data_IF_534320740068
#
_entry.id   IF_534320740068
#
_cell.length_a   1.000
_cell.length_b   1.000
_cell.length_c   1.000
_cell.angle_alpha   90.00
_cell.angle_beta   90.00
_cell.angle_gamma   90.00
#
_symmetry.space_group_name_H-M   'P 1'
#
loop_
_entity.id
_entity.type
_entity.pdbx_description
1 polymer ?
#
# COMPACT_ATOMS: atom_id res chain seq x y z
N UNK A 1 15.64 -15.48 -6.71
CA UNK A 1 16.96 -14.47 -6.26
C UNK A 1 17.30 -13.58 -7.42
N UNK A 2 18.13 -14.28 -8.07
CA UNK A 2 19.04 -13.62 -9.45
C UNK A 2 17.59 -12.59 -10.20
N UNK A 3 16.37 -12.93 -10.36
CA UNK A 3 15.83 -11.90 -11.34
C UNK A 3 15.11 -11.01 -10.38
N UNK A 4 15.04 -11.04 -8.92
CA UNK A 4 15.14 -9.40 -8.10
C UNK A 4 15.61 -9.25 -7.87
N UNK A 5 17.34 -9.33 -8.47
CA UNK A 5 18.82 -8.62 -7.92
C UNK A 5 18.38 -7.93 -8.82
N UNK A 6 18.18 -8.62 -10.21
CA UNK A 6 18.75 -7.82 -11.66
C UNK A 6 17.61 -6.52 -11.72
N UNK A 7 16.24 -7.52 -11.10
CA UNK A 7 15.05 -6.22 -11.32
C UNK A 7 15.64 -4.73 -10.32
N UNK A 8 16.39 -5.21 -8.98
CA UNK A 8 16.44 -3.86 -8.13
C UNK A 8 17.58 -2.91 -8.68
N UNK A 9 18.96 -3.58 -9.76
CA UNK A 9 20.15 -2.97 -10.25
C UNK A 9 19.16 -2.76 -11.18
N UNK A 10 18.56 -3.08 -12.00
CA UNK A 10 17.68 -1.93 -13.17
C UNK A 10 17.26 -0.88 -12.50
N UNK A 11 16.59 -0.69 -11.87
CA UNK A 11 15.44 0.27 -10.87
C UNK A 11 16.26 1.54 -10.37
N UNK A 12 17.39 0.65 -9.93
CA UNK A 12 18.43 1.71 -9.48
C UNK A 12 19.14 2.89 -10.67
N UNK A 13 18.56 2.36 -11.78
CA UNK A 13 19.26 3.37 -12.95
C UNK A 13 17.78 4.15 -13.69
N UNK A 14 17.00 3.25 -14.14
CA UNK A 14 16.16 3.27 -14.81
C UNK A 14 14.25 4.04 -14.43
N UNK A 15 14.01 4.12 -13.63
CA UNK A 15 13.03 3.63 -12.60
C UNK A 15 12.81 5.19 -12.53
N UNK A 16 11.32 5.56 -11.41
CA UNK A 16 11.24 6.83 -10.65
C UNK A 16 12.10 7.00 -9.64
N UNK A 17 12.23 8.87 -9.91
CA UNK A 17 13.22 9.01 -8.46
C UNK A 17 12.84 8.89 -7.04
N UNK A 18 11.76 8.13 -6.73
CA UNK A 18 12.08 7.53 -5.11
C UNK A 18 12.43 5.89 -5.36
N UNK A 19 12.26 5.41 -6.61
CA UNK A 19 12.64 3.79 -6.74
C UNK A 19 13.90 3.79 -6.83
N UNK A 20 14.50 4.40 -7.75
CA UNK A 20 16.00 4.79 -7.69
C UNK A 20 16.62 4.64 -6.42
N UNK A 21 16.03 5.39 -5.78
CA UNK A 21 16.74 5.52 -4.31
C UNK A 21 16.29 5.22 -3.28
N UNK A 22 15.59 4.14 -3.46
CA UNK A 22 15.15 2.75 -2.78
C UNK A 22 16.18 1.48 -2.82
N UNK A 23 16.31 1.88 -4.55
CA UNK A 23 17.11 0.78 -5.03
C UNK A 23 18.97 0.86 -4.81
N UNK A 24 18.87 2.13 -5.50
CA UNK A 24 20.57 2.63 -4.81
C UNK A 24 20.86 2.48 -3.35
N UNK A 25 20.02 2.90 -2.47
CA UNK A 25 19.98 2.46 -0.80
C UNK A 25 20.62 0.81 -0.70
N UNK A 26 20.35 0.07 -1.05
CA UNK A 26 20.07 -1.11 -1.22
C UNK A 26 21.81 -1.58 -1.60
N UNK A 27 21.94 -1.32 -2.79
CA UNK A 27 23.22 -1.47 -3.64
C UNK A 27 24.39 -1.15 -2.80
N UNK A 28 24.20 0.19 -2.54
CA UNK A 28 25.33 0.72 -1.71
C UNK A 28 25.50 0.35 -0.67
N UNK A 29 24.89 -0.01 0.18
CA UNK A 29 25.05 -0.63 1.67
C UNK A 29 25.07 -2.29 1.22
N UNK A 30 26.39 -2.49 1.81
CA UNK A 30 26.54 -4.05 1.88
C UNK A 30 25.50 -4.76 3.37
N UNK A 31 25.18 -4.09 4.15
CA UNK A 31 24.38 -4.94 4.99
C UNK A 31 22.97 -4.37 4.85
N UNK A 32 22.66 -3.68 4.03
CA UNK A 32 21.28 -3.64 3.70
C UNK A 32 21.06 -4.59 3.21
N UNK A 33 21.71 -4.80 1.93
CA UNK A 33 21.67 -5.70 1.15
C UNK A 33 21.20 -7.09 1.23
N UNK A 34 22.16 -7.95 2.34
CA UNK A 34 22.56 -8.24 3.00
C UNK A 34 21.07 -9.23 3.81
N UNK A 35 20.45 -7.93 3.99
CA UNK A 35 19.45 -8.07 5.40
C UNK A 35 17.87 -7.88 4.40
N UNK A 36 18.06 -7.13 3.21
CA UNK A 36 16.91 -7.49 2.20
C UNK A 36 16.61 -8.65 1.67
N UNK A 37 17.99 -9.30 0.55
CA UNK A 37 17.99 -10.72 0.26
C UNK A 37 17.66 -11.65 1.70
N UNK A 38 17.64 -11.63 2.75
CA UNK A 38 17.46 -12.54 3.76
C UNK A 38 15.70 -12.54 3.80
N UNK A 39 15.30 -11.16 3.85
CA UNK A 39 13.99 -11.11 3.90
C UNK A 39 13.35 -11.50 2.87
N UNK A 40 13.60 -11.08 1.84
CA UNK A 40 12.88 -11.10 0.56
C UNK A 40 13.07 -12.62 0.02
N UNK A 41 14.10 -13.64 0.37
CA UNK A 41 13.74 -14.87 0.64
C UNK A 41 12.96 -15.24 1.30
N UNK A 42 13.29 -14.95 2.67
CA UNK A 42 11.69 -15.40 3.49
C UNK A 42 10.40 -15.23 2.90
N UNK A 43 10.22 -14.15 2.17
CA UNK A 43 9.20 -13.52 1.63
C UNK A 43 8.59 -14.53 0.25
N UNK A 44 9.57 -14.56 -1.07
CA UNK A 44 9.11 -15.35 -2.02
C UNK A 44 9.27 -17.18 -1.94
N UNK A 45 9.93 -17.57 -0.64
CA UNK A 45 9.81 -19.14 -0.10
C UNK A 45 8.46 -19.88 -0.41
N UNK A 46 7.60 -19.24 0.37
CA UNK A 46 6.29 -19.27 0.20
C UNK A 46 5.70 -19.32 -1.23
N UNK A 47 5.98 -18.13 -2.00
CA UNK A 47 5.57 -18.28 -3.26
C UNK A 47 6.37 -19.09 -4.40
N UNK A 48 7.40 -19.53 -4.05
CA UNK A 48 8.31 -20.92 -5.08
C UNK A 48 7.96 -22.08 -4.54
N UNK A 49 7.31 -22.09 -3.38
CA UNK A 49 7.01 -23.43 -2.76
C UNK A 49 6.13 -24.26 -3.89
N UNK A 50 5.09 -23.63 -4.36
CA UNK A 50 3.70 -24.68 -4.51
C UNK A 50 4.53 -24.75 -5.94
N UNK A 51 3.86 -26.21 -6.58
CA UNK A 51 4.25 -26.42 -7.78
C UNK A 51 3.52 -26.17 -8.79
N UNK A 52 2.24 -25.29 -7.99
CA UNK A 52 0.76 -25.53 -9.19
C UNK A 52 1.18 -23.61 -9.30
N UNK A 53 1.35 -22.90 -10.53
CA UNK A 53 1.26 -21.33 -10.64
C UNK A 53 -0.22 -20.71 -10.08
N UNK A 54 -1.28 -21.61 -10.01
CA UNK A 54 -2.53 -20.60 -9.27
C UNK A 54 -2.19 -20.15 -8.10
N UNK A 55 -1.35 -21.31 -7.20
CA UNK A 55 -1.10 -20.94 -6.08
C UNK A 55 0.22 -19.79 -5.84
N UNK A 56 0.73 -20.08 -6.42
CA UNK A 56 1.88 -19.08 -6.75
C UNK A 56 1.86 -18.04 -6.70
N UNK A 57 0.46 -17.89 -7.42
CA UNK A 57 0.23 -16.05 -7.90
C UNK A 57 -1.04 -14.98 -6.78
N UNK A 58 -1.30 -16.50 -6.01
CA UNK A 58 -2.06 -15.77 -4.74
C UNK A 58 -0.58 -15.82 -4.06
N UNK A 59 -0.17 -16.40 -3.24
CA UNK A 59 1.07 -15.99 -2.80
C UNK A 59 1.59 -14.49 -2.69
N UNK A 60 1.56 -14.77 -4.28
CA UNK A 60 2.68 -13.49 -4.40
C UNK A 60 1.53 -12.37 -4.43
N UNK A 61 0.33 -12.70 -4.66
CA UNK A 61 -0.75 -11.35 -4.34
C UNK A 61 -0.60 -11.24 -2.56
N UNK A 62 -0.18 -11.83 -1.75
CA UNK A 62 -0.51 -11.99 -0.02
C UNK A 62 0.78 -11.35 -0.36
N UNK A 63 1.80 -11.37 -0.58
CA UNK A 63 3.56 -11.14 -0.52
C UNK A 63 2.77 -9.62 -0.67
N UNK A 64 2.74 -8.94 -1.91
CA UNK A 64 2.41 -7.27 -2.18
C UNK A 64 1.58 -6.95 -1.40
N UNK A 65 0.20 -7.73 -1.01
CA UNK A 65 -0.25 -6.56 0.00
C UNK A 65 0.15 -6.44 1.31
N UNK A 66 1.11 -7.24 1.64
CA UNK A 66 1.74 -7.39 3.12
C UNK A 66 2.59 -6.16 2.97
N UNK A 67 3.30 -6.07 1.63
CA UNK A 67 4.40 -5.17 1.51
C UNK A 67 4.05 -3.71 1.19
N UNK A 68 2.39 -3.43 0.28
CA UNK A 68 1.96 -2.42 0.92
C UNK A 68 1.61 -1.34 2.29
N UNK A 69 1.26 -2.95 3.23
CA UNK A 69 1.02 -2.19 4.61
C UNK A 69 2.79 -1.97 5.30
N UNK A 70 3.06 -2.96 5.18
CA UNK A 70 5.18 -2.16 5.78
C UNK A 70 5.28 -1.40 5.39
N UNK A 71 5.04 -0.24 4.17
CA UNK A 71 5.74 0.68 3.77
C UNK A 71 4.80 1.77 4.32
N UNK A 72 3.34 1.74 4.22
CA UNK A 72 2.93 2.99 4.30
C UNK A 72 2.91 3.63 5.69
N UNK A 73 3.30 3.64 6.47
CA UNK A 73 4.11 4.57 7.63
C UNK A 73 4.94 5.41 7.12
N UNK A 74 6.02 5.04 6.42
CA UNK A 74 6.83 5.75 5.67
C UNK A 74 6.22 6.77 4.63
N UNK A 75 5.23 5.78 4.20
CA UNK A 75 4.70 7.00 3.26
C UNK A 75 3.47 8.32 3.87
N UNK A 76 2.93 7.44 4.93
CA UNK A 76 2.54 8.72 5.65
C UNK A 76 2.96 9.61 5.93
N UNK A 77 4.46 9.23 6.45
CA UNK A 77 5.55 10.72 7.45
C UNK A 77 5.53 11.23 5.89
N UNK A 78 6.15 10.67 4.57
CA UNK A 78 6.60 11.21 3.52
C UNK A 78 5.49 12.50 2.89
N UNK A 79 4.33 12.25 3.01
CA UNK A 79 2.98 12.72 2.01
C UNK A 79 2.37 13.75 3.47
N UNK A 80 2.53 13.34 4.18
CA UNK A 80 1.73 14.47 5.32
C UNK A 80 2.77 15.35 6.07
N UNK A 81 4.21 15.18 5.58
CA UNK A 81 5.50 16.11 6.20
C UNK A 81 5.26 16.11 7.73
N UNK A 82 4.76 15.52 8.20
CA UNK A 82 4.81 15.10 9.80
C UNK A 82 6.08 15.01 10.54
N UNK A 83 6.21 16.34 11.54
CA UNK A 83 7.21 16.89 12.08
C UNK A 83 7.03 16.99 13.90
N UNK A 84 8.47 17.05 14.17
CA UNK A 84 8.52 17.37 15.89
C UNK A 84 7.28 16.41 16.60
N UNK A 85 6.63 16.67 17.49
CA UNK A 85 6.16 16.51 18.77
C UNK A 85 5.25 15.05 17.72
N UNK A 86 4.69 15.39 16.96
CA UNK A 86 3.83 14.76 15.92
C UNK A 86 4.02 13.15 15.29
N UNK A 87 5.78 13.31 15.06
CA UNK A 87 6.26 12.88 14.63
C UNK A 87 6.69 11.79 15.49
N UNK A 88 7.12 11.36 16.61
CA UNK A 88 7.34 11.25 17.77
C UNK A 88 6.11 10.58 18.64
N UNK A 89 4.90 10.73 18.27
CA UNK A 89 3.53 10.57 18.79
C UNK A 89 3.28 9.03 17.26
N UNK A 90 3.90 9.54 16.11
CA UNK A 90 3.32 8.34 15.26
C UNK A 90 4.18 7.18 15.70
N UNK A 91 5.60 7.97 16.13
CA UNK A 91 6.80 6.50 15.71
C UNK A 91 6.32 5.63 17.53
N UNK A 92 5.45 6.78 18.73
CA UNK A 92 5.18 5.87 19.75
C UNK A 92 3.52 5.01 19.60
N UNK A 93 2.93 5.29 18.45
CA UNK A 93 1.87 4.63 18.40
C UNK A 93 2.54 2.96 17.58
N UNK A 94 3.45 2.83 16.73
CA UNK A 94 3.51 1.72 16.28
C UNK A 94 5.07 0.70 17.00
N UNK A 95 6.11 1.49 17.48
CA UNK A 95 7.16 1.60 18.37
C UNK A 95 7.26 1.34 19.29
N UNK A 96 5.97 1.80 20.22
CA UNK A 96 6.23 2.32 21.64
C UNK A 96 6.90 2.97 22.36
N UNK A 97 6.91 4.01 23.43
CA UNK A 97 7.82 4.61 23.99
C UNK A 97 9.01 4.76 24.26
N UNK A 98 9.79 4.03 24.05
CA UNK A 98 11.08 3.42 23.95
C UNK A 98 12.35 3.35 22.84
N UNK A 99 13.18 4.47 23.31
CA UNK A 99 13.80 5.23 21.65
C UNK A 99 13.53 5.41 20.16
N UNK A 100 13.25 6.55 20.05
CA UNK A 100 12.72 7.21 19.18
C UNK A 100 13.19 7.19 18.00
N UNK A 101 15.01 7.25 18.22
CA UNK A 101 15.84 7.44 17.74
C UNK A 101 16.29 6.13 16.60
N UNK A 102 16.33 5.10 17.20
CA UNK A 102 16.25 3.67 17.27
C UNK A 102 15.42 2.99 16.17
N UNK A 103 13.75 3.98 16.46
CA UNK A 103 12.41 3.79 15.60
C UNK A 103 12.34 4.43 14.53
N UNK A 104 13.06 5.07 14.25
CA UNK A 104 13.25 5.98 12.89
C UNK A 104 14.44 5.31 12.39
N UNK A 105 15.37 5.06 12.42
CA UNK A 105 16.04 4.11 11.68
C UNK A 105 16.02 2.89 11.20
N UNK A 106 15.34 1.84 12.42
CA UNK A 106 14.53 0.40 12.04
C UNK A 106 13.57 0.81 11.16
N UNK A 107 12.37 1.74 10.97
CA UNK A 107 11.48 1.92 10.08
C UNK A 107 12.02 2.55 8.85
N UNK A 108 13.26 3.56 8.90
CA UNK A 108 13.39 3.62 7.38
C UNK A 108 13.97 2.56 6.98
N UNK A 109 14.84 1.79 7.77
CA UNK A 109 15.99 0.81 6.87
C UNK A 109 14.18 -0.28 6.76
N UNK A 110 13.74 -0.64 7.15
CA UNK A 110 12.20 -1.28 7.14
C UNK A 110 11.71 -0.95 5.38
N UNK A 111 11.08 0.23 5.61
CA UNK A 111 10.71 1.22 4.00
C UNK A 111 11.71 0.47 3.18
N UNK A 112 13.01 0.60 2.75
CA UNK A 112 13.67 0.55 2.15
C UNK A 112 13.76 -1.15 1.78
N UNK A 113 13.78 -1.63 2.59
CA UNK A 113 13.60 -3.18 2.11
C UNK A 113 13.00 -3.69 1.41
N UNK A 114 11.27 -3.06 2.15
CA UNK A 114 10.37 -3.50 1.88
C UNK A 114 9.67 -3.08 0.49
N UNK A 115 9.92 -1.89 -0.30
CA UNK A 115 9.67 -0.84 -1.54
C UNK A 115 10.68 -1.55 -2.43
N UNK A 116 11.58 -2.33 -2.08
CA UNK A 116 12.91 -2.98 -3.05
C UNK A 116 11.48 -4.16 -3.60
N UNK A 117 11.54 -5.04 -2.15
CA UNK A 117 10.54 -6.02 -2.46
C UNK A 117 9.67 -5.62 -2.79
N UNK A 118 9.00 -5.07 -2.83
CA UNK A 118 7.30 -4.89 -3.78
C UNK A 118 8.05 -4.52 -4.81
N UNK A 119 8.60 -3.95 -5.29
CA UNK A 119 9.28 -3.89 -7.04
C UNK A 119 9.36 -5.14 -7.74
N UNK A 120 10.24 -5.96 -6.77
CA UNK A 120 10.65 -7.35 -6.92
C UNK A 120 8.87 -8.14 -7.51
N UNK A 121 8.45 -7.82 -6.07
CA UNK A 121 7.02 -8.75 -6.06
C UNK A 121 5.85 -7.77 -7.65
N UNK A 122 6.23 -6.55 -8.18
CA UNK A 122 5.71 -6.44 -9.37
C UNK A 122 6.08 -6.81 -10.69
N UNK A 123 7.46 -6.52 -10.54
CA UNK A 123 7.63 -7.30 -11.40
C UNK A 123 7.61 -8.94 -12.07
N UNK A 124 8.10 -9.74 -10.85
CA UNK A 124 7.60 -10.97 -11.13
C UNK A 124 6.09 -11.24 -11.70
N UNK A 125 5.33 -10.57 -10.90
CA UNK A 125 3.75 -10.09 -11.28
C UNK A 125 3.60 -9.87 -12.64
N UNK A 126 4.49 -9.07 -13.75
CA UNK A 126 3.56 -8.67 -14.48
C UNK A 126 4.44 -9.07 -15.75
N UNK A 127 6.22 -9.74 -15.21
CA UNK A 127 6.67 -10.59 -16.27
C UNK A 127 6.62 -12.21 -16.52
N UNK A 128 6.35 -12.70 -14.91
CA UNK A 128 6.79 -14.11 -15.15
C UNK A 128 4.96 -14.53 -14.84
N UNK A 129 4.41 -14.30 -14.36
CA UNK A 129 2.87 -14.71 -13.88
C UNK A 129 1.85 -14.29 -14.89
N UNK A 130 2.10 -13.14 -15.70
CA UNK A 130 0.99 -12.23 -16.45
C UNK A 130 0.08 -12.21 -15.60
N UNK A 131 -0.12 -11.41 -14.21
CA UNK A 131 -0.71 -11.54 -13.32
C UNK A 131 -2.11 -10.18 -13.06
N UNK A 132 -3.22 -10.63 -14.03
CA UNK A 132 -4.26 -8.95 -14.05
C UNK A 132 -4.18 -8.32 -12.35
N UNK A 133 -4.22 -9.30 -11.64
CA UNK A 133 -4.29 -8.47 -10.34
C UNK A 133 -3.30 -7.62 -9.77
N UNK A 134 -2.42 -7.34 -10.52
CA UNK A 134 -1.36 -6.45 -10.32
C UNK A 134 -1.68 -4.91 -10.69
N UNK A 135 -2.77 -4.99 -11.57
CA UNK A 135 -2.52 -3.90 -12.03
C UNK A 135 -3.84 -3.04 -11.65
N UNK A 136 -5.28 -2.82 -12.27
CA UNK A 136 -5.62 -1.66 -11.55
C UNK A 136 -6.33 -2.49 -9.94
N UNK A 137 -6.42 -3.85 -9.95
CA UNK A 137 -7.13 -4.33 -8.15
C UNK A 137 -6.16 -3.80 -7.19
N UNK A 138 -4.73 -4.25 -7.47
CA UNK A 138 -3.53 -3.60 -6.50
C UNK A 138 -3.50 -2.31 -5.87
N UNK A 139 -3.72 -1.45 -7.20
CA UNK A 139 -3.29 -0.18 -7.55
C UNK A 139 -4.47 0.46 -6.33
N UNK A 140 -5.43 -0.10 -6.40
CA UNK A 140 -7.19 0.32 -6.12
C UNK A 140 -6.75 -0.07 -4.61
N UNK A 141 -5.93 -1.40 -4.36
CA UNK A 141 -6.27 -1.71 -2.86
C UNK A 141 -4.82 -0.51 -2.61
N UNK A 142 -3.75 -0.38 -2.77
CA UNK A 142 -3.11 0.59 -2.48
C UNK A 142 -3.36 1.57 -1.14
N UNK A 143 -4.88 2.84 -2.65
CA UNK A 143 -5.01 3.71 -2.22
C UNK A 143 -5.72 3.76 -1.48
N UNK A 144 -7.09 2.75 -1.42
CA UNK A 144 -7.78 2.41 -0.07
C UNK A 144 -7.17 2.32 0.86
N UNK A 145 -5.98 1.50 1.17
CA UNK A 145 -4.80 1.05 2.24
C UNK A 145 -4.49 2.58 2.88
N UNK A 146 -4.07 3.47 1.93
CA UNK A 146 -3.49 4.52 2.03
C UNK A 146 -4.44 5.45 2.99
N UNK A 147 -5.63 5.45 2.37
CA UNK A 147 -6.86 6.49 2.54
C UNK A 147 -6.73 6.15 4.26
N UNK A 148 -7.60 4.84 4.95
CA UNK A 148 -7.60 4.28 5.80
C UNK A 148 -6.39 4.22 6.74
N UNK A 149 -5.02 3.94 6.15
CA UNK A 149 -4.30 4.49 7.13
C UNK A 149 -4.05 5.89 8.14
N UNK A 150 -4.60 6.82 6.67
CA UNK A 150 -4.09 8.29 7.31
C UNK A 150 -4.98 8.52 7.70
N UNK A 151 -6.70 8.29 7.75
CA UNK A 151 -7.53 8.53 8.26
C UNK A 151 -7.10 7.51 10.32
N UNK A 152 -7.17 6.85 10.49
CA UNK A 152 -6.36 5.84 11.54
C UNK A 152 -5.32 6.74 11.94
N UNK A 153 -4.10 7.44 11.53
CA UNK A 153 -3.03 8.10 11.75
C UNK A 153 -3.40 9.28 12.66
N UNK A 154 -4.38 10.03 11.60
CA UNK A 154 -4.80 11.23 11.88
C UNK A 154 -5.56 11.41 13.07
N UNK A 155 -6.68 10.51 12.97
CA UNK A 155 -7.48 10.68 14.61
C UNK A 155 -6.27 10.45 15.87
N UNK A 156 -5.66 9.15 15.46
CA UNK A 156 -4.78 8.72 16.24
C UNK A 156 -3.70 10.24 16.88
N UNK A 157 -3.28 10.62 16.10
CA UNK A 157 -2.33 11.88 16.54
C UNK A 157 -3.36 13.12 16.96
N UNK A 158 -4.71 13.45 16.63
CA UNK A 158 -5.10 14.62 16.90
C UNK A 158 -5.19 14.64 18.33
N UNK A 159 -4.65 16.09 19.26
CA UNK A 159 -4.28 16.31 19.86
C UNK A 159 -5.69 17.29 20.71
N UNK A 160 -5.54 18.30 20.04
CA UNK A 160 -6.47 19.57 20.34
C UNK A 160 -7.97 19.13 20.16
N UNK A 161 -8.65 19.61 21.15
CA UNK A 161 -10.64 19.56 21.26
C UNK A 161 -10.75 19.90 19.19
N UNK A 162 -10.41 20.37 18.80
CA UNK A 162 -10.65 21.32 17.40
C UNK A 162 -10.18 20.16 16.60
N UNK A 163 -8.95 19.70 16.66
CA UNK A 163 -8.38 18.54 15.68
C UNK A 163 -9.59 17.41 15.95
N UNK A 164 -9.79 17.10 17.28
CA UNK A 164 -10.30 15.75 17.93
C UNK A 164 -11.66 16.18 16.90
N UNK A 165 -12.35 17.06 17.33
CA UNK A 165 -13.68 17.16 16.20
C UNK A 165 -13.73 16.94 15.06
N UNK A 166 -12.80 17.77 14.47
CA UNK A 166 -12.48 18.12 13.27
C UNK A 166 -12.00 16.37 12.68
N UNK A 167 -12.02 15.80 13.46
CA UNK A 167 -11.61 14.12 12.39
C UNK A 167 -12.66 13.53 13.02
N UNK A 168 -13.91 13.65 13.80
CA UNK A 168 -14.74 12.80 14.68
C UNK A 168 -15.97 12.16 12.82
N UNK A 169 -15.69 12.81 11.97
CA UNK A 169 -16.29 12.05 10.83
C UNK A 169 -15.42 11.13 10.60
N UNK A 170 -14.11 11.46 10.36
CA UNK A 170 -13.11 10.64 9.72
C UNK A 170 -13.08 9.28 10.85
N UNK A 171 -13.26 9.50 12.75
CA UNK A 171 -13.35 8.02 13.02
C UNK A 171 -14.53 7.74 12.88
N UNK A 172 -15.59 7.88 12.86
CA UNK A 172 -17.02 7.48 12.39
C UNK A 172 -16.88 6.09 11.29
N UNK A 173 -15.91 6.95 10.15
CA UNK A 173 -15.34 5.92 9.15
C UNK A 173 -14.72 5.29 8.77
N UNK A 174 -14.06 4.84 10.11
CA UNK A 174 -13.07 3.76 9.89
C UNK A 174 -13.10 2.19 10.13
N UNK A 175 -14.82 2.21 10.14
CA UNK A 175 -15.26 0.59 10.29
C UNK A 175 -15.48 0.62 8.91
N UNK A 176 -15.84 1.28 7.95
CA UNK A 176 -16.63 1.25 7.00
C UNK A 176 -15.28 0.81 6.17
N UNK A 177 -14.40 1.77 6.25
CA UNK A 177 -12.88 1.73 5.46
C UNK A 177 -12.33 0.12 5.77
N UNK A 178 -12.40 -0.05 6.72
CA UNK A 178 -11.64 -1.32 6.98
C UNK A 178 -12.49 -2.71 6.53
N UNK A 179 -13.57 -2.67 6.54
CA UNK A 179 -14.71 -3.75 6.11
C UNK A 179 -14.16 -3.71 4.40
N UNK A 180 -13.97 -2.47 3.52
CA UNK A 180 -13.74 -2.41 2.22
C UNK A 180 -12.36 -2.94 1.98
N UNK A 181 -11.81 -2.66 2.90
CA UNK A 181 -10.18 -2.88 2.36
C UNK A 181 -10.34 -4.96 2.58
N UNK A 182 -10.92 -5.39 3.77
CA UNK A 182 -11.21 -6.58 3.73
C UNK A 182 -11.69 -7.61 2.39
N UNK A 183 -12.29 -6.73 1.92
CA UNK A 183 -13.47 -7.25 0.79
C UNK A 183 -12.76 -6.87 -0.29
N UNK A 184 -11.71 -5.71 -0.29
CA UNK A 184 -11.12 -5.48 -1.82
C UNK A 184 -9.72 -6.39 -1.55
N UNK A 185 -9.01 -7.14 -0.47
CA UNK A 185 -8.19 -8.03 -0.18
C UNK A 185 -9.14 -9.22 -0.80
N UNK A 186 -9.91 -9.48 -0.07
CA UNK A 186 -10.49 -10.78 -0.64
C UNK A 186 -10.28 -11.37 -2.31
N UNK A 187 -11.36 -10.02 -2.48
CA UNK A 187 -12.05 -10.26 -3.86
C UNK A 187 -10.00 -10.32 -4.72
N UNK A 188 -9.04 -9.78 -4.77
CA UNK A 188 -7.53 -9.77 -5.35
C UNK A 188 -7.22 -10.97 -4.99
N UNK A 189 -7.40 -11.81 -3.85
CA UNK A 189 -7.00 -13.38 -3.33
C UNK A 189 -7.95 -14.68 -4.31
N UNK A 190 -8.85 -14.13 -4.28
CA UNK A 190 -9.59 -14.80 -5.31
C UNK A 190 -9.84 -14.89 -6.32
N UNK A 191 -9.67 -13.76 -7.27
CA UNK A 191 -9.10 -13.26 -8.88
C UNK A 191 -8.52 -14.49 -9.55
N UNK A 192 -9.39 -14.89 -10.24
CA UNK A 192 -8.92 -16.13 -11.32
C UNK A 192 -7.82 -15.85 -12.08
N UNK A 193 -6.99 -16.89 -12.18
CA UNK A 193 -5.61 -16.28 -12.94
C UNK A 193 -6.21 -16.50 -14.58
N UNK A 194 -6.16 -15.17 -15.11
CA UNK A 194 -6.78 -15.11 -16.39
C UNK A 194 -5.16 -14.25 -17.37
N UNK A 195 -4.56 -14.73 -17.91
CA UNK A 195 -3.54 -13.92 -19.25
C UNK A 195 -4.15 -12.59 -18.94
N UNK A 196 -2.97 -11.55 -18.60
CA UNK A 196 -3.96 -10.28 -19.11
C UNK A 196 -4.69 -9.52 -20.23
N UNK A 197 -5.97 -9.65 -20.13
CA UNK A 197 -6.97 -9.07 -20.70
C UNK A 197 -7.58 -8.02 -19.79
N UNK A 198 -7.12 -6.81 -20.11
CA UNK A 198 -7.76 -5.34 -19.66
C UNK A 198 -9.03 -5.65 -18.79
N UNK A 199 -8.83 -5.49 -17.45
CA UNK A 199 -9.10 -6.01 -16.19
C UNK A 199 -9.79 -4.36 -15.97
N UNK A 200 -10.86 -4.17 -16.45
CA UNK A 200 -11.76 -2.58 -16.15
C UNK A 200 -12.99 -2.97 -15.26
N UNK A 201 -12.71 -2.39 -13.91
CA UNK A 201 -13.37 -2.62 -13.16
C UNK A 201 -14.66 -2.12 -13.14
N UNK A 202 -15.15 -0.92 -14.11
CA UNK A 202 -16.11 -0.43 -14.38
C UNK A 202 -17.13 -1.32 -15.39
N UNK A 203 -16.27 -2.64 -16.58
CA UNK A 203 -16.81 -3.69 -16.76
C UNK A 203 -17.29 -5.02 -16.21
N UNK A 204 -17.36 -5.11 -14.63
CA UNK A 204 -17.15 -6.31 -14.06
C UNK A 204 -18.53 -5.65 -13.10
N UNK A 205 -18.63 -4.68 -12.74
CA UNK A 205 -19.36 -4.15 -11.55
C UNK A 205 -20.87 -3.76 -12.88
N UNK A 206 -21.79 -5.35 -12.43
CA UNK A 206 -22.93 -4.28 -13.53
C UNK A 206 -23.58 -3.57 -12.16
N UNK A 207 -24.43 -2.83 -12.80
CA UNK A 207 -25.43 -1.94 -12.11
C UNK A 207 -26.24 -2.41 -11.16
N UNK A 208 -26.09 -2.71 -10.01
CA UNK A 208 -26.59 -3.45 -8.95
C UNK A 208 -28.29 -2.43 -8.82
N UNK A 209 -28.77 -1.65 -9.49
CA UNK A 209 -30.41 -0.75 -9.34
C UNK A 209 -29.94 -0.06 -8.04
N UNK A 210 -29.28 -0.13 -6.68
CA UNK A 210 -29.02 0.51 -5.59
C UNK A 210 -28.64 1.95 -5.39
N UNK A 211 -28.11 2.63 -6.73
CA UNK A 211 -27.77 3.97 -6.76
C UNK A 211 -28.86 4.92 -6.78
N UNK A 212 -29.99 5.12 -5.96
CA UNK A 212 -30.46 6.24 -5.75
C UNK A 212 -30.39 7.57 -6.71
N UNK A 213 -30.61 8.00 -7.79
CA UNK A 213 -30.39 9.19 -8.30
C UNK A 213 -30.79 10.29 -6.84
N UNK A 214 -30.25 10.70 -6.16
CA UNK A 214 -30.08 11.97 -5.40
C UNK A 214 -31.18 13.54 -6.72
N UNK A 215 -31.78 13.28 -6.02
CA UNK A 215 -33.01 14.17 -6.48
C UNK A 215 -32.32 15.74 -6.48
N UNK A 216 -32.07 16.35 -7.14
CA UNK A 216 -31.37 18.22 -7.44
C UNK A 216 -32.45 18.90 -7.52
N UNK A 217 -32.32 18.99 -5.63
CA UNK A 217 -33.34 20.40 -5.50
C UNK A 217 -32.90 21.56 -6.12
N UNK A 218 -33.52 21.40 -7.27
CA UNK A 218 -33.00 22.76 -7.79
C UNK A 218 -34.19 24.15 -6.76
N UNK A 219 -33.39 25.00 -6.01
CA UNK A 219 -33.57 26.45 -5.68
C UNK A 219 -34.62 27.48 -6.91
N UNK A 220 -35.47 27.23 -7.04
CA UNK A 220 -36.40 28.29 -7.42
C UNK A 220 -36.04 29.69 -7.08
N UNK A 221 -34.67 30.37 -6.89
CA UNK A 221 -34.56 31.90 -6.25
C UNK A 221 -34.77 32.75 -7.34
N UNK A 222 -36.10 33.46 -6.85
CA UNK A 222 -36.67 34.57 -7.72
C UNK A 222 -35.95 35.44 -8.72
N UNK A 223 -36.81 35.56 -9.95
CA UNK A 223 -36.45 37.10 -10.98
C UNK A 223 -37.01 38.22 -9.83
N UNK A 224 -36.06 38.89 -9.81
CA UNK A 224 -36.28 40.45 -9.63
C UNK A 224 -36.10 40.83 -11.26
N UNK A 225 -37.16 42.26 -11.13
CA UNK A 225 -37.34 42.97 -12.18
C UNK A 225 -38.60 42.58 -13.45
#
# INVERSE_FOLDING_TARGET
MEESEARVEMTACFDSPADMLVASRILENPDAYRRWEAEHDRLMRPVSEPARLDRQVVMLRSAALALVHRKAIFEYLRDRQITGARRHGLFALFYGIRDYANAVVAEHGNYVRCSSSYLCTYHLAERLMQDAAFDEPLRMYEQRYSEYFRTFCDVALARTEEEKQASAAMDALKPLLKYQLAEARQAILEMPQMPAEDWREAQIRKPTGDTQRLRVLFSSGGRVN
#
